data_IF_391030998450
#
_entry.id   IF_391030998450
#
_cell.length_a   1.000
_cell.length_b   1.000
_cell.length_c   1.000
_cell.angle_alpha   90.00
_cell.angle_beta   90.00
_cell.angle_gamma   90.00
#
_symmetry.space_group_name_H-M   'P 1'
#
loop_
_entity.id
_entity.type
_entity.pdbx_description
1 polymer ?
#
# COMPACT_ATOMS: atom_id res chain seq x y z
N UNK A 1 9.78 30.75 -10.12
CA UNK A 1 9.14 29.17 -10.07
C UNK A 1 9.71 28.52 -11.74
N UNK A 2 10.35 27.22 -11.49
CA UNK A 2 11.14 26.80 -12.40
C UNK A 2 10.10 26.10 -12.86
N UNK A 3 10.04 26.46 -14.90
CA UNK A 3 9.08 25.88 -15.25
C UNK A 3 9.03 24.16 -14.99
N UNK A 4 7.94 23.61 -14.47
CA UNK A 4 7.47 21.92 -14.03
C UNK A 4 8.03 21.06 -15.31
N UNK A 5 8.21 21.61 -16.53
CA UNK A 5 8.65 20.65 -17.28
C UNK A 5 10.18 20.71 -17.80
N UNK A 6 10.65 21.25 -16.98
CA UNK A 6 12.63 21.41 -16.96
C UNK A 6 13.47 20.31 -16.67
N UNK A 7 12.83 19.52 -15.37
CA UNK A 7 13.01 17.89 -15.10
C UNK A 7 12.51 16.88 -15.80
N UNK A 8 11.94 16.87 -16.80
CA UNK A 8 11.35 15.79 -17.44
C UNK A 8 12.61 14.76 -17.57
N UNK A 9 13.29 15.12 -17.93
CA UNK A 9 14.64 13.75 -17.98
C UNK A 9 14.61 12.91 -16.70
N UNK A 10 15.08 13.78 -15.76
CA UNK A 10 15.40 12.90 -14.52
C UNK A 10 13.57 12.30 -14.10
N UNK A 11 12.56 13.12 -14.09
CA UNK A 11 11.36 12.83 -13.40
C UNK A 11 10.95 11.70 -13.97
N UNK A 12 11.07 11.41 -15.42
CA UNK A 12 10.18 10.24 -16.22
C UNK A 12 10.78 8.51 -15.56
N UNK A 13 12.49 8.50 -15.55
CA UNK A 13 12.69 7.12 -15.01
C UNK A 13 12.52 7.00 -13.25
N UNK A 14 11.84 8.20 -12.66
CA UNK A 14 11.58 7.68 -11.45
C UNK A 14 10.21 7.23 -11.08
N UNK A 15 9.59 8.46 -12.77
CA UNK A 15 8.05 7.97 -12.44
C UNK A 15 7.52 6.36 -12.73
N UNK A 16 8.67 5.76 -14.16
CA UNK A 16 8.43 4.87 -14.57
C UNK A 16 8.70 3.47 -13.24
N UNK A 17 9.54 4.27 -12.09
CA UNK A 17 9.89 2.97 -11.15
C UNK A 17 8.63 3.23 -9.99
N UNK A 18 8.05 4.39 -9.81
CA UNK A 18 6.89 4.51 -8.78
C UNK A 18 5.73 3.72 -10.09
N UNK A 19 5.60 3.78 -10.89
CA UNK A 19 4.23 2.99 -11.44
C UNK A 19 4.17 1.84 -11.16
N UNK A 20 5.66 1.20 -11.68
CA UNK A 20 5.60 -0.26 -10.98
C UNK A 20 5.38 -0.94 -9.56
N UNK A 21 5.98 -0.20 -8.97
CA UNK A 21 5.99 -0.18 -7.54
C UNK A 21 4.11 0.15 -6.92
N UNK A 22 3.76 1.41 -7.84
CA UNK A 22 2.54 1.04 -7.06
C UNK A 22 1.25 -0.08 -8.17
N UNK A 23 1.96 -0.34 -8.97
CA UNK A 23 0.02 -0.96 -9.83
C UNK A 23 0.25 -2.27 -9.19
N UNK A 24 0.98 -3.36 -8.38
CA UNK A 24 0.68 -4.46 -7.62
C UNK A 24 0.53 -4.35 -6.34
N UNK A 25 0.72 -3.07 -5.77
CA UNK A 25 -0.10 -2.38 -4.45
C UNK A 25 -1.43 -2.15 -4.51
N UNK A 26 -1.49 -1.29 -6.14
CA UNK A 26 -3.09 -0.80 -6.35
C UNK A 26 -3.82 -2.26 -6.11
N UNK A 27 -3.53 -3.28 -7.15
CA UNK A 27 -4.27 -4.47 -7.64
C UNK A 27 -4.24 -5.58 -5.86
N UNK A 28 -2.82 -5.34 -5.67
CA UNK A 28 -3.30 -6.12 -4.04
C UNK A 28 -4.58 -6.06 -2.90
N UNK A 29 -4.60 -4.27 -2.99
CA UNK A 29 -5.67 -3.95 -2.43
C UNK A 29 -6.73 -4.08 -2.99
N UNK A 30 -6.78 -3.79 -4.07
CA UNK A 30 -8.12 -4.45 -4.44
C UNK A 30 -8.22 -5.58 -4.49
N UNK A 31 -7.46 -6.41 -4.77
CA UNK A 31 -7.80 -8.06 -4.46
C UNK A 31 -8.26 -8.14 -2.93
N UNK A 32 -7.55 -7.70 -2.16
CA UNK A 32 -7.78 -8.19 -0.65
C UNK A 32 -9.20 -7.55 -0.09
N UNK A 33 -9.55 -6.55 -0.84
CA UNK A 33 -11.45 -6.34 -0.05
C UNK A 33 -12.18 -7.11 -0.73
N UNK A 34 -11.39 -7.65 -1.86
CA UNK A 34 -12.62 -8.92 -2.54
C UNK A 34 -12.84 -10.21 -1.34
N UNK A 35 -11.66 -10.48 -0.47
CA UNK A 35 -12.08 -11.40 0.11
C UNK A 35 -12.54 -11.51 1.38
N UNK A 36 -13.61 -10.61 1.33
CA UNK A 36 -14.86 -10.36 2.24
C UNK A 36 -15.48 -10.97 1.98
N UNK A 37 -16.87 -12.18 2.83
CA UNK A 37 -17.78 -12.74 1.84
C UNK A 37 -19.07 -12.06 1.64
N UNK A 38 -19.50 -12.31 0.30
CA UNK A 38 -20.97 -11.68 0.32
C UNK A 38 -20.33 -9.87 -0.47
N UNK A 39 -19.55 -9.57 -0.65
CA UNK A 39 -19.29 -8.52 -2.18
C UNK A 39 -18.05 -8.86 -3.24
N UNK A 40 -18.31 -8.65 -4.15
CA UNK A 40 -17.44 -8.49 -5.28
C UNK A 40 -17.37 -7.93 -5.46
N UNK A 41 -15.75 -6.32 -5.11
CA UNK A 41 -15.60 -5.15 -5.36
C UNK A 41 -14.58 -5.97 -6.45
N UNK A 42 -14.66 -5.01 -7.70
CA UNK A 42 -13.88 -4.98 -9.10
C UNK A 42 -12.34 -4.64 -8.01
N UNK A 43 -11.65 -6.19 -8.55
CA UNK A 43 -10.24 -5.72 -8.08
C UNK A 43 -9.85 -4.25 -9.01
N UNK A 44 -10.14 -3.66 -10.00
CA UNK A 44 -9.72 -2.53 -10.26
C UNK A 44 -10.08 -1.16 -9.71
N UNK A 45 -11.12 -1.29 -8.49
CA UNK A 45 -11.37 -0.04 -8.10
C UNK A 45 -10.18 0.26 -7.08
N UNK A 46 -9.27 -0.57 -6.75
CA UNK A 46 -7.42 -0.45 -5.49
C UNK A 46 -6.92 0.42 -7.04
N UNK A 47 -7.11 -0.04 -8.50
CA UNK A 47 -6.61 1.00 -9.45
C UNK A 47 -6.92 2.38 -9.85
N UNK A 48 -8.14 2.35 -9.60
CA UNK A 48 -8.88 3.38 -9.47
C UNK A 48 -8.34 4.73 -8.46
N UNK A 49 -8.66 3.96 -7.57
CA UNK A 49 -7.56 4.86 -5.89
C UNK A 49 -6.53 5.61 -6.37
N UNK A 50 -5.57 4.36 -7.12
CA UNK A 50 -4.23 4.58 -7.06
C UNK A 50 -4.24 5.82 -8.49
N UNK A 51 -4.86 6.01 -9.39
CA UNK A 51 -4.98 6.88 -10.61
C UNK A 51 -5.72 8.36 -9.80
N UNK A 52 -6.63 8.32 -8.94
CA UNK A 52 -6.96 9.21 -8.45
C UNK A 52 -5.79 9.88 -7.61
N UNK A 53 -5.46 9.19 -6.72
CA UNK A 53 -4.21 9.25 -5.48
C UNK A 53 -2.84 10.38 -6.40
N UNK A 54 -2.55 9.15 -7.46
CA UNK A 54 -1.69 10.37 -8.51
C UNK A 54 -1.31 11.24 -8.81
N UNK A 55 -2.87 11.50 -9.99
CA UNK A 55 -3.27 11.98 -10.46
C UNK A 55 -3.78 13.50 -9.91
N UNK A 56 -5.03 13.02 -8.89
CA UNK A 56 -5.22 14.39 -8.67
C UNK A 56 -4.67 15.26 -6.95
N UNK A 57 -4.51 14.24 -6.69
CA UNK A 57 -3.81 14.79 -5.36
C UNK A 57 -2.38 15.10 -5.94
N UNK A 58 -1.58 14.52 -6.45
CA UNK A 58 -0.53 14.82 -7.25
C UNK A 58 -0.10 16.01 -7.36
N UNK A 59 -1.54 16.95 -8.41
CA UNK A 59 -1.38 18.05 -8.92
C UNK A 59 -2.09 18.85 -8.10
N UNK A 60 -2.96 18.75 -7.11
CA UNK A 60 -3.30 19.64 -5.94
C UNK A 60 -2.37 20.24 -4.67
N UNK A 61 -1.32 18.66 -4.19
CA UNK A 61 -0.63 18.91 -3.32
C UNK A 61 0.80 19.81 -3.57
N UNK A 62 0.67 19.97 -4.77
CA UNK A 62 2.11 20.74 -4.94
C UNK A 62 3.55 20.38 -3.93
N UNK A 63 3.92 19.11 -3.96
CA UNK A 63 4.78 18.44 -3.56
C UNK A 63 5.57 17.51 -4.38
N UNK A 64 6.82 18.22 -3.91
CA UNK A 64 7.85 17.65 -5.28
C UNK A 64 8.31 15.83 -5.02
N UNK A 65 8.25 15.74 -3.71
CA UNK A 65 8.94 14.45 -2.95
C UNK A 65 7.56 13.47 -2.63
N UNK A 66 6.31 14.21 -2.41
CA UNK A 66 5.79 13.20 -1.99
C UNK A 66 4.46 12.25 -3.32
N UNK A 67 4.55 11.16 -3.46
CA UNK A 67 3.27 10.22 -3.68
C UNK A 67 2.60 9.91 -3.02
N UNK A 68 1.18 10.21 -3.43
CA UNK A 68 0.32 9.69 -3.01
C UNK A 68 -0.38 8.77 -3.56
N UNK A 69 -0.66 7.39 -3.03
CA UNK A 69 -0.79 6.15 -3.99
C UNK A 69 -1.11 5.42 -2.16
N UNK A 70 -1.70 3.82 -3.04
CA UNK A 70 -1.86 2.81 -1.86
C UNK A 70 -0.42 2.63 -1.24
N UNK A 71 -0.37 2.48 0.27
CA UNK A 71 0.21 2.16 1.30
C UNK A 71 -0.26 0.39 1.83
N UNK A 72 0.87 -0.37 1.92
CA UNK A 72 0.90 -1.42 2.11
C UNK A 72 0.74 -1.78 3.58
N UNK A 73 1.59 -1.12 4.13
CA UNK A 73 0.81 -1.49 5.99
C UNK A 73 -0.56 -0.52 6.34
N UNK A 74 -1.41 -0.39 5.07
CA UNK A 74 -2.60 -0.28 5.45
C UNK A 74 -3.79 -1.14 4.81
N UNK A 75 -2.98 -2.33 4.40
CA UNK A 75 -3.82 -3.20 3.76
C UNK A 75 -4.45 -4.24 4.65
N UNK A 76 -3.77 -4.70 5.61
CA UNK A 76 -4.54 -5.42 7.24
C UNK A 76 -5.83 -4.36 7.49
N UNK A 77 -5.75 -2.53 7.81
CA UNK A 77 -6.25 -2.01 8.05
C UNK A 77 -7.48 -2.65 7.02
N UNK A 78 -7.50 -1.73 6.21
CA UNK A 78 -8.23 -1.87 4.72
C UNK A 78 -9.14 -3.05 5.40
N UNK A 79 -8.83 -4.51 5.61
CA UNK A 79 -9.38 -5.78 5.20
C UNK A 79 -10.18 -5.87 6.67
N UNK A 80 -9.66 -5.57 8.14
CA UNK A 80 -10.21 -5.54 9.18
C UNK A 80 -11.18 -4.72 9.50
N UNK A 81 -10.98 -3.62 8.74
CA UNK A 81 -12.11 -2.13 8.75
C UNK A 81 -13.59 -2.86 7.93
N UNK A 82 -13.25 -3.71 6.79
CA UNK A 82 -14.13 -3.98 5.32
C UNK A 82 -15.18 -5.14 6.32
N UNK A 83 -14.03 -6.09 7.41
CA UNK A 83 -14.99 -7.39 8.16
C UNK A 83 -15.46 -7.26 9.03
N UNK A 84 -15.14 -5.94 9.96
CA UNK A 84 -15.76 -5.17 11.17
C UNK A 84 -16.94 -4.65 11.00
N UNK A 85 -17.02 -3.75 9.51
CA UNK A 85 -18.05 -2.85 9.05
C UNK A 85 -19.22 -3.85 8.33
N UNK A 86 -19.16 -5.04 7.59
CA UNK A 86 -20.08 -6.22 7.49
C UNK A 86 -20.06 -5.75 5.77
N UNK A 87 -19.39 -4.47 5.50
CA UNK A 87 -20.01 -4.05 4.03
C UNK A 87 -19.00 -2.98 3.52
N UNK A 88 -18.92 -3.13 2.34
CA UNK A 88 -18.18 -2.26 1.49
C UNK A 88 -18.26 -0.94 1.38
N UNK A 89 -19.62 -1.10 1.46
CA UNK A 89 -20.58 0.53 0.99
C UNK A 89 -20.27 1.41 2.39
N UNK A 90 -20.33 0.80 3.24
CA UNK A 90 -20.64 1.36 4.83
C UNK A 90 -18.46 1.66 4.86
N UNK A 91 -18.00 1.04 4.55
CA UNK A 91 -16.03 0.90 4.61
C UNK A 91 -15.76 2.33 3.74
N UNK A 92 -16.40 2.36 2.16
CA UNK A 92 -16.50 3.76 1.64
C UNK A 92 -16.86 4.87 2.56
N UNK A 93 -18.28 4.97 3.34
CA UNK A 93 -18.82 5.69 3.95
C UNK A 93 -17.35 6.40 5.06
N UNK A 94 -16.85 5.79 5.55
CA UNK A 94 -16.04 5.59 6.76
C UNK A 94 -15.31 6.19 6.44
N UNK A 95 -14.13 6.24 4.90
CA UNK A 95 -13.47 6.43 4.22
C UNK A 95 -13.56 8.17 3.84
N UNK A 96 -14.82 8.55 3.13
CA UNK A 96 -15.27 9.92 3.17
C UNK A 96 -15.35 9.98 4.59
N UNK A 97 -15.84 9.88 5.33
CA UNK A 97 -16.11 10.90 7.06
C UNK A 97 -14.50 11.01 7.15
N UNK A 98 -13.15 9.98 7.43
CA UNK A 98 -11.87 9.76 7.45
C UNK A 98 -11.11 11.30 6.62
N UNK A 99 -11.94 11.12 5.27
CA UNK A 99 -10.45 12.28 4.58
C UNK A 99 -11.65 13.60 5.00
N UNK A 100 -12.76 13.70 5.79
CA UNK A 100 -13.52 14.78 5.93
C UNK A 100 -12.69 15.48 7.39
N UNK A 101 -12.44 14.23 8.34
CA UNK A 101 -12.03 14.79 9.85
C UNK A 101 -9.88 15.04 9.46
N UNK A 102 -9.55 14.16 8.35
CA UNK A 102 -8.02 14.80 7.99
C UNK A 102 -8.22 16.30 6.91
N UNK A 103 -9.13 16.67 6.19
CA UNK A 103 -9.55 18.00 6.55
C UNK A 103 -9.74 19.43 7.40
N UNK A 104 -10.24 18.96 8.62
CA UNK A 104 -10.33 19.56 10.06
C UNK A 104 -9.21 19.77 10.66
N UNK A 105 -8.42 18.68 10.44
CA UNK A 105 -6.98 18.69 11.07
C UNK A 105 -5.63 19.47 10.20
N UNK A 106 -5.73 19.18 9.12
CA UNK A 106 -4.89 19.77 8.32
C UNK A 106 -5.18 21.86 8.20
N UNK A 107 -6.44 22.14 8.60
CA UNK A 107 -7.12 23.56 8.74
C UNK A 107 -6.36 23.56 10.03
N UNK A 108 -6.36 22.69 11.54
CA UNK A 108 -5.95 23.06 12.60
C UNK A 108 -4.57 23.07 12.91
N UNK A 109 -3.46 22.94 11.76
CA UNK A 109 -1.75 22.22 11.19
C UNK A 109 -1.70 21.55 12.08
N UNK A 110 -2.85 19.93 12.53
CA UNK A 110 -2.33 19.26 13.44
C UNK A 110 -1.07 18.57 12.51
N UNK A 111 -0.26 18.94 11.47
CA UNK A 111 0.97 18.20 10.73
C UNK A 111 2.12 18.68 11.78
N UNK A 112 2.05 19.59 12.10
CA UNK A 112 2.85 20.20 13.48
C UNK A 112 3.56 19.07 14.26
N UNK A 113 2.68 17.97 14.69
CA UNK A 113 2.69 17.03 15.53
C UNK A 113 3.91 16.11 14.99
N UNK A 114 4.22 15.88 13.21
CA UNK A 114 5.01 15.08 12.95
C UNK A 114 6.09 15.57 13.05
N UNK A 115 6.73 17.14 13.46
CA UNK A 115 8.33 17.15 13.86
C UNK A 115 8.45 16.57 14.89
N UNK A 116 7.52 15.92 16.22
CA UNK A 116 7.92 15.47 17.42
C UNK A 116 8.24 13.93 17.15
N UNK A 117 8.22 13.09 15.54
CA UNK A 117 8.61 11.80 15.31
C UNK A 117 9.79 12.24 15.26
N UNK A 118 10.89 11.17 16.10
CA UNK A 118 12.36 11.14 15.72
C UNK A 118 12.41 10.47 14.21
N UNK A 119 13.70 11.25 13.59
CA UNK A 119 13.85 10.68 12.51
C UNK A 119 14.18 9.16 12.34
N UNK A 120 14.56 8.88 13.50
CA UNK A 120 15.62 7.41 13.87
C UNK A 120 13.77 6.16 13.31
N UNK A 121 12.86 6.64 13.80
CA UNK A 121 11.54 5.90 13.94
C UNK A 121 11.30 5.59 12.86
N UNK A 122 11.07 6.39 12.09
CA UNK A 122 10.77 6.96 10.62
C UNK A 122 11.83 5.84 9.77
N UNK A 123 12.93 6.46 10.00
CA UNK A 123 14.00 5.18 9.40
C UNK A 123 13.96 4.28 9.17
N UNK A 124 13.33 3.65 11.09
CA UNK A 124 13.51 2.48 10.77
C UNK A 124 12.19 1.36 10.91
N UNK A 125 11.15 2.55 10.39
CA UNK A 125 9.72 1.50 9.40
C UNK A 125 9.95 1.79 8.30
N UNK A 126 10.60 2.41 7.64
CA UNK A 126 11.36 2.33 6.48
C UNK A 126 12.26 1.26 6.11
N UNK A 127 13.22 1.16 6.94
CA UNK A 127 13.64 0.07 6.63
C UNK A 127 13.49 -1.57 7.07
N UNK A 128 11.99 -1.70 7.64
CA UNK A 128 11.56 -2.57 8.18
C UNK A 128 10.67 -2.89 6.94
N UNK A 129 10.04 -2.56 6.59
CA UNK A 129 8.98 -2.42 5.01
C UNK A 129 10.03 -2.73 3.70
N UNK A 130 10.75 -2.41 3.42
CA UNK A 130 11.90 -2.62 2.91
C UNK A 130 12.43 -4.11 2.67
N UNK A 131 12.76 -4.16 4.48
CA UNK A 131 13.09 -5.74 4.73
C UNK A 131 11.93 -6.93 4.29
N UNK A 132 10.91 -6.63 4.80
CA UNK A 132 9.68 -7.29 4.60
C UNK A 132 9.47 -7.68 3.16
N UNK A 133 9.35 -6.78 2.74
CA UNK A 133 8.95 -6.74 1.04
C UNK A 133 10.32 -7.55 0.53
N UNK A 134 11.23 -7.35 0.30
CA UNK A 134 12.32 -8.53 0.38
C UNK A 134 11.92 -9.82 0.58
N UNK A 135 11.83 -10.15 1.73
CA UNK A 135 11.64 -11.32 1.96
C UNK A 135 10.40 -12.22 1.68
N UNK A 136 9.38 -10.97 1.58
CA UNK A 136 8.05 -11.78 0.77
C UNK A 136 8.20 -12.12 -0.52
N UNK A 137 8.99 -11.46 -1.47
CA UNK A 137 9.46 -11.57 -2.73
C UNK A 137 10.12 -12.94 -3.14
N UNK A 138 10.88 -13.43 -1.98
CA UNK A 138 11.86 -14.67 -2.48
C UNK A 138 10.61 -15.93 -2.47
N UNK A 139 9.62 -16.24 -2.03
CA UNK A 139 9.15 -17.36 -2.14
C UNK A 139 8.25 -16.97 -4.13
N UNK A 140 8.17 -16.21 -4.15
CA UNK A 140 7.44 -15.86 -5.28
C UNK A 140 8.77 -16.32 -6.38
N UNK A 141 9.98 -15.40 -6.34
CA UNK A 141 11.04 -15.98 -7.58
C UNK A 141 11.60 -17.03 -7.62
N UNK A 142 10.86 -18.49 -6.44
CA UNK A 142 11.09 -19.76 -6.28
C UNK A 142 9.84 -20.35 -7.04
N UNK A 143 8.40 -19.23 -7.65
CA UNK A 143 7.33 -19.87 -8.06
C UNK A 143 6.58 -21.19 -6.83
N UNK A 144 6.48 -20.38 -5.69
CA UNK A 144 6.04 -20.92 -4.06
C UNK A 144 4.46 -19.74 -4.15
N UNK A 145 3.62 -19.54 -5.55
CA UNK A 145 2.66 -18.52 -5.14
C UNK A 145 1.45 -18.74 -4.48
N UNK A 146 1.46 -18.83 -3.22
CA UNK A 146 0.25 -19.54 -2.41
C UNK A 146 -0.32 -18.05 -1.52
N UNK A 147 0.56 -17.26 -1.80
CA UNK A 147 -0.06 -15.36 -1.37
C UNK A 147 -0.41 -14.93 -2.59
N UNK A 148 -1.63 -14.02 -2.11
CA UNK A 148 -1.70 -12.88 -3.40
C UNK A 148 -0.83 -11.85 -3.46
N UNK A 149 -0.53 -11.48 -4.72
CA UNK A 149 0.48 -10.51 -4.95
C UNK A 149 -0.06 -9.41 -4.06
N UNK A 150 0.63 -8.67 -3.45
CA UNK A 150 0.28 -7.59 -2.82
C UNK A 150 0.07 -7.90 -1.45
N UNK A 151 -0.30 -8.98 -0.49
CA UNK A 151 -0.03 -9.14 0.68
C UNK A 151 1.31 -8.56 1.15
N UNK A 152 1.48 -7.43 1.72
CA UNK A 152 2.74 -7.20 2.47
C UNK A 152 2.71 -7.42 4.39
N UNK A 153 1.43 -8.38 4.35
CA UNK A 153 1.36 -8.02 5.93
C UNK A 153 2.57 -9.65 6.53
N UNK A 154 3.24 -8.92 7.41
CA UNK A 154 4.55 -9.77 8.20
C UNK A 154 3.84 -11.00 8.79
N UNK A 155 2.82 -11.19 9.42
CA UNK A 155 1.69 -12.24 9.92
C UNK A 155 0.50 -11.97 8.77
N UNK A 156 -0.02 -13.16 7.92
CA UNK A 156 -1.00 -13.37 7.11
C UNK A 156 -2.23 -14.05 8.05
N UNK A 157 -3.22 -13.66 7.36
CA UNK A 157 -4.36 -14.34 7.90
C UNK A 157 -4.44 -16.18 8.15
N UNK A 158 -3.62 -16.65 6.89
CA UNK A 158 -4.04 -17.99 7.50
C UNK A 158 -3.05 -18.75 8.44
N UNK A 159 -2.46 -17.60 9.60
CA UNK A 159 -1.56 -17.95 10.59
C UNK A 159 0.07 -18.23 10.36
N UNK A 160 0.20 -18.29 9.13
CA UNK A 160 1.95 -18.17 9.01
C UNK A 160 2.13 -16.93 9.29
N UNK A 161 3.80 -16.40 8.49
CA UNK A 161 4.12 -15.60 8.71
C UNK A 161 5.45 -15.52 7.76
N UNK A 162 5.99 -14.70 7.35
CA UNK A 162 6.95 -14.26 6.10
C UNK A 162 8.21 -15.55 6.28
N UNK A 163 8.28 -15.58 7.25
CA UNK A 163 9.74 -16.44 7.54
C UNK A 163 9.20 -18.29 7.46
N UNK A 164 8.09 -18.25 8.00
CA UNK A 164 7.24 -20.24 7.68
C UNK A 164 7.16 -19.59 5.71
N UNK A 165 7.07 -18.91 5.35
CA UNK A 165 6.76 -19.12 3.67
C UNK A 165 8.06 -19.12 2.88
N UNK A 166 8.92 -18.85 3.72
CA UNK A 166 10.18 -18.80 2.80
C UNK A 166 10.90 -20.70 3.35
N UNK A 167 10.56 -21.01 4.61
CA UNK A 167 10.84 -22.50 5.07
C UNK A 167 10.25 -23.14 4.21
N UNK A 168 8.95 -23.14 3.56
CA UNK A 168 7.44 -23.57 2.89
C UNK A 168 8.11 -24.01 1.50
N UNK A 169 8.41 -22.96 1.25
CA UNK A 169 9.15 -22.63 -0.49
C UNK A 169 10.37 -23.08 -0.94
N UNK A 170 11.74 -23.19 -0.02
CA UNK A 170 12.63 -24.22 0.39
C UNK A 170 12.28 -25.58 0.49
N UNK A 171 11.47 -26.10 1.23
CA UNK A 171 11.32 -27.32 1.42
C UNK A 171 10.07 -27.83 0.19
N UNK A 172 9.59 -26.68 -0.44
CA UNK A 172 8.84 -27.60 -1.73
C UNK A 172 10.07 -27.66 -3.40
N UNK A 173 11.08 -27.08 -2.99
CA UNK A 173 11.61 -27.13 -4.24
C UNK A 173 12.67 -28.58 -3.71
N UNK A 174 12.68 -29.27 -2.61
CA UNK A 174 13.42 -30.45 -2.34
C UNK A 174 11.99 -31.85 -2.86
N UNK A 175 12.43 -31.65 -4.00
CA UNK A 175 11.53 -33.11 -4.22
C UNK A 175 11.84 -34.15 -3.81
N UNK A 176 11.79 -34.61 -2.86
CA UNK A 176 12.38 -36.11 -2.54
C UNK A 176 12.38 -37.17 -2.72
#
# INVERSE_FOLDING_TARGET
MKNPFNSWRDDLPASIVVFFVALPLCLGIGLASTTVEGFNPIPISGLIAGIIGGVVVGLISNSRLGVSGPAAGLITVVISSISLLGSFNAFLLALVLAGFFQLIFALLRAGIVANYLPSGVIKGMLAAIGITLILKEIPHLIGYDKDYVGDEAFFQQDGHNTVTDILYAIKALDPG
#
